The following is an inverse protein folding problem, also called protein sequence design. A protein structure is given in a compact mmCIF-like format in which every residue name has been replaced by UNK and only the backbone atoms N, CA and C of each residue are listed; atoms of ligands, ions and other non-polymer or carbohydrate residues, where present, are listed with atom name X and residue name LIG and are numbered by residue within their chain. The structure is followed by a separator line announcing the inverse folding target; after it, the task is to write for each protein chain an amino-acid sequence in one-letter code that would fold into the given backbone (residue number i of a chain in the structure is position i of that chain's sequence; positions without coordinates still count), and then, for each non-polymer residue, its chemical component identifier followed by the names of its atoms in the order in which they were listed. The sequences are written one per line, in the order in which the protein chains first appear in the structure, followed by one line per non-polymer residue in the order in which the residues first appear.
data_IF_508150091251
#
_entry.id   IF_508150091251
#
_cell.length_a   1.000
_cell.length_b   1.000
_cell.length_c   1.000
_cell.angle_alpha   90.00
_cell.angle_beta   90.00
_cell.angle_gamma   90.00
#
_symmetry.space_group_name_H-M   'P 1'
#
loop_
_entity.id
_entity.type
_entity.pdbx_description
1 polymer ?
#
# COMPACT_ATOMS: atom_id res chain seq x y z
N UNK A 1 26.57 -7.37 39.88
CA UNK A 1 26.54 -5.90 39.19
C UNK A 1 26.89 -6.65 37.90
N UNK A 2 28.60 -6.25 37.73
CA UNK A 2 29.34 -6.32 36.69
C UNK A 2 30.02 -7.50 35.79
N UNK A 3 30.08 -8.82 36.59
CA UNK A 3 29.53 -9.98 36.08
C UNK A 3 28.49 -10.44 35.48
N UNK A 4 27.49 -9.50 36.35
CA UNK A 4 25.99 -9.95 35.65
C UNK A 4 25.26 -9.19 34.17
N UNK A 5 26.25 -7.72 34.01
CA UNK A 5 26.22 -7.02 33.26
C UNK A 5 26.89 -7.65 31.75
N UNK A 6 28.13 -8.39 32.11
CA UNK A 6 29.14 -8.96 31.24
C UNK A 6 28.34 -10.08 30.36
N UNK A 7 27.75 -10.83 31.66
CA UNK A 7 26.93 -11.73 31.16
C UNK A 7 25.98 -11.94 30.07
N UNK A 8 25.14 -10.44 30.77
CA UNK A 8 23.97 -10.65 29.93
C UNK A 8 24.40 -9.83 28.49
N UNK A 9 25.24 -8.77 27.92
CA UNK A 9 25.88 -8.62 27.05
C UNK A 9 26.14 -9.89 26.13
N UNK A 10 26.86 -11.01 27.10
CA UNK A 10 27.08 -11.83 26.21
C UNK A 10 25.96 -12.95 25.36
N UNK A 11 25.16 -12.99 26.25
CA UNK A 11 24.24 -13.40 25.74
C UNK A 11 23.61 -12.72 24.42
N UNK A 12 23.21 -11.55 24.68
CA UNK A 12 23.22 -10.69 23.38
C UNK A 12 24.00 -10.80 22.36
N UNK A 13 25.06 -11.01 22.45
CA UNK A 13 25.85 -11.26 21.29
C UNK A 13 25.55 -12.46 20.45
N UNK A 14 25.42 -14.07 21.38
CA UNK A 14 24.98 -14.83 20.74
C UNK A 14 23.65 -14.91 20.24
N UNK A 15 22.71 -14.25 20.31
CA UNK A 15 21.32 -14.02 20.36
C UNK A 15 22.19 -13.36 18.86
N UNK A 16 22.18 -12.18 18.49
CA UNK A 16 22.78 -11.46 17.25
C UNK A 16 23.29 -12.47 16.62
N UNK A 17 24.57 -13.12 16.64
CA UNK A 17 25.03 -14.04 15.67
C UNK A 17 23.84 -15.40 15.41
N UNK A 18 22.87 -16.12 16.47
CA UNK A 18 21.72 -17.02 15.98
C UNK A 18 21.20 -15.92 15.00
N UNK A 19 20.77 -14.93 14.80
CA UNK A 19 19.78 -14.14 14.28
C UNK A 19 20.56 -14.15 12.88
N UNK A 20 22.00 -13.66 12.72
CA UNK A 20 22.51 -13.63 11.64
C UNK A 20 22.51 -14.96 10.67
N UNK A 21 22.80 -16.31 11.55
CA UNK A 21 22.58 -17.16 10.47
C UNK A 21 21.41 -17.79 10.37
N UNK A 22 20.11 -17.24 10.72
CA UNK A 22 18.41 -17.31 10.33
C UNK A 22 18.70 -17.01 8.68
N UNK A 23 19.55 -15.18 9.53
CA UNK A 23 18.70 -14.57 8.34
C UNK A 23 19.83 -15.04 7.16
N UNK A 24 20.97 -15.77 7.21
CA UNK A 24 21.83 -16.13 6.08
C UNK A 24 21.10 -17.13 5.50
N UNK A 25 20.63 -18.30 6.25
CA UNK A 25 19.16 -19.25 5.52
C UNK A 25 18.34 -18.96 5.15
N UNK A 26 17.60 -17.74 5.12
CA UNK A 26 16.09 -17.51 4.75
C UNK A 26 16.83 -16.69 3.30
N UNK A 27 18.00 -15.76 3.39
CA UNK A 27 18.62 -15.13 2.04
C UNK A 27 18.90 -16.16 0.92
N UNK A 28 19.40 -17.46 1.28
CA UNK A 28 20.26 -18.55 0.17
C UNK A 28 18.63 -19.49 -0.13
N UNK A 29 17.60 -19.29 0.63
CA UNK A 29 16.21 -20.21 0.30
C UNK A 29 15.50 -18.91 -0.49
N UNK A 30 15.54 -17.73 -0.34
CA UNK A 30 14.58 -16.44 -0.90
C UNK A 30 15.16 -16.77 -2.52
N UNK A 31 14.05 -16.99 -3.24
CA UNK A 31 14.05 -16.29 -4.77
C UNK A 31 14.69 -14.93 -4.82
N UNK A 32 15.75 -14.88 -4.97
CA UNK A 32 16.53 -12.99 -5.36
C UNK A 32 15.51 -12.24 -5.90
N UNK A 33 14.86 -11.78 -5.65
CA UNK A 33 13.99 -10.36 -5.35
C UNK A 33 14.93 -9.52 -4.75
N UNK A 34 14.93 -8.89 -5.43
CA UNK A 34 15.81 -7.26 -5.05
C UNK A 34 15.35 -6.91 -3.35
N UNK A 35 14.26 -6.76 -3.21
CA UNK A 35 14.10 -6.64 -1.99
C UNK A 35 13.98 -7.42 -0.37
N UNK A 36 14.36 -8.80 -1.16
CA UNK A 36 14.56 -9.91 0.06
C UNK A 36 16.26 -9.87 0.34
N UNK A 37 16.96 -8.94 -0.32
CA UNK A 37 18.41 -9.47 0.21
C UNK A 37 18.69 -7.91 1.71
N UNK A 38 18.17 -7.63 1.56
CA UNK A 38 17.74 -6.11 2.49
C UNK A 38 16.97 -6.24 3.68
N UNK A 39 16.10 -7.67 3.68
CA UNK A 39 16.06 -7.79 5.01
C UNK A 39 16.55 -8.69 6.11
N UNK A 40 16.75 -8.46 7.51
CA UNK A 40 17.35 -8.91 8.60
C UNK A 40 16.31 -9.32 9.40
N UNK A 41 16.49 -10.99 9.93
CA UNK A 41 15.80 -10.97 10.86
C UNK A 41 16.34 -10.72 12.41
N UNK A 42 15.70 -10.48 13.19
CA UNK A 42 15.76 -9.66 14.43
C UNK A 42 14.70 -10.26 15.84
N UNK A 43 14.79 -10.58 16.17
CA UNK A 43 14.32 -10.87 17.69
C UNK A 43 13.87 -9.16 18.25
N UNK A 44 14.08 -8.14 18.35
CA UNK A 44 13.75 -7.01 18.68
C UNK A 44 13.28 -6.05 17.68
N UNK A 45 12.70 -5.18 17.83
CA UNK A 45 11.96 -4.47 16.65
C UNK A 45 13.01 -3.66 16.53
N UNK A 46 13.40 -3.34 14.92
CA UNK A 46 14.15 -2.37 14.32
C UNK A 46 14.42 -1.20 14.80
N UNK A 47 14.93 -0.59 16.11
CA UNK A 47 15.15 0.67 17.06
C UNK A 47 15.77 1.60 16.44
N UNK A 48 16.37 1.27 14.76
CA UNK A 48 17.35 2.29 14.05
C UNK A 48 16.78 2.57 12.78
N UNK A 49 16.20 4.33 13.57
CA UNK A 49 15.98 5.00 12.11
C UNK A 49 15.32 4.85 11.26
N UNK A 50 14.43 3.78 11.48
CA UNK A 50 13.46 3.27 10.57
C UNK A 50 11.86 4.15 11.49
N UNK A 51 11.01 5.14 10.75
CA UNK A 51 9.99 5.26 11.08
C UNK A 51 8.90 4.03 11.14
N UNK A 52 8.50 3.59 12.75
CA UNK A 52 7.68 2.36 12.54
C UNK A 52 6.87 2.03 11.62
N UNK A 53 6.14 3.38 10.62
CA UNK A 53 5.72 2.95 9.56
C UNK A 53 6.36 2.36 8.48
N UNK A 54 7.56 3.10 8.08
CA UNK A 54 8.40 1.85 6.88
C UNK A 54 8.59 0.53 7.19
N UNK A 55 8.99 0.42 8.17
CA UNK A 55 8.82 -1.16 8.46
C UNK A 55 7.38 -1.69 8.59
N UNK A 56 6.23 -1.25 9.01
CA UNK A 56 4.70 -1.87 8.65
C UNK A 56 4.58 -1.91 7.38
N UNK A 57 5.04 -0.53 6.84
CA UNK A 57 4.55 -0.57 5.42
C UNK A 57 5.53 -1.78 4.40
N UNK A 58 6.78 -2.21 5.13
CA UNK A 58 7.44 -3.08 4.24
C UNK A 58 6.72 -4.37 4.55
N UNK A 59 6.46 -4.58 5.46
CA UNK A 59 5.13 -6.14 6.10
C UNK A 59 3.94 -6.37 5.52
N UNK A 60 3.30 -5.07 5.19
CA UNK A 60 1.97 -4.94 4.32
C UNK A 60 2.09 -5.16 2.69
N UNK A 61 3.53 -4.94 2.31
CA UNK A 61 3.79 -4.77 0.99
C UNK A 61 4.10 -6.20 1.02
N UNK A 62 4.82 -6.64 1.80
CA UNK A 62 5.22 -8.68 1.97
C UNK A 62 3.62 -9.84 2.07
N UNK A 63 2.97 -9.04 2.70
CA UNK A 63 1.26 -9.60 3.24
C UNK A 63 0.49 -9.47 1.38
N UNK A 64 0.78 -8.07 1.07
CA UNK A 64 0.00 -7.92 -0.21
C UNK A 64 0.87 -9.06 -1.34
N UNK A 65 1.45 -9.64 -1.47
CA UNK A 65 2.19 -10.49 -2.09
C UNK A 65 2.25 -11.80 -2.31
N UNK A 66 1.12 -12.35 -1.15
CA UNK A 66 0.70 -13.46 -0.65
C UNK A 66 -0.03 -14.20 -2.05
N UNK A 67 -0.51 -15.25 -2.11
CA UNK A 67 -1.46 -15.80 -3.18
C UNK A 67 -2.80 -15.21 -2.88
N UNK A 68 -3.25 -15.14 -1.69
CA UNK A 68 -4.55 -14.80 -1.40
C UNK A 68 -4.42 -12.99 -1.44
N UNK A 69 -3.23 -12.53 -1.15
CA UNK A 69 -2.53 -10.94 -1.11
C UNK A 69 -3.65 -10.45 0.37
N UNK A 70 -3.88 -9.33 0.49
CA UNK A 70 -4.25 -8.39 1.73
C UNK A 70 -5.89 -9.52 2.42
N UNK A 71 -5.36 -9.64 3.62
CA UNK A 71 -6.78 -10.15 4.07
C UNK A 71 -8.09 -9.36 4.18
N UNK A 72 -9.40 -9.79 3.49
CA UNK A 72 -10.24 -8.97 2.93
C UNK A 72 -11.03 -8.11 4.34
N UNK A 73 -11.16 -8.28 5.60
CA UNK A 73 -11.07 -7.79 6.79
C UNK A 73 -10.58 -6.85 6.99
N UNK A 74 -9.06 -6.64 6.47
CA UNK A 74 -8.21 -5.58 6.75
C UNK A 74 -8.05 -4.99 5.99
N UNK A 75 -8.13 -5.44 4.31
CA UNK A 75 -8.31 -3.88 2.75
C UNK A 75 -8.72 -2.97 3.52
N UNK A 76 -10.17 -2.37 3.60
CA UNK A 76 -10.73 -1.50 3.77
C UNK A 76 -9.61 -0.67 4.71
N UNK A 77 -9.62 -0.91 6.08
CA UNK A 77 -8.62 -0.24 7.06
C UNK A 77 -7.13 0.01 6.22
N UNK A 78 -6.58 -0.61 5.66
CA UNK A 78 -5.04 -0.86 5.41
C UNK A 78 -5.29 0.46 4.14
N UNK A 79 -6.02 0.27 3.49
CA UNK A 79 -6.51 1.18 2.04
C UNK A 79 -6.72 2.50 2.46
N UNK A 80 -7.88 2.91 3.40
CA UNK A 80 -8.10 3.82 4.14
C UNK A 80 -6.88 4.76 4.65
N UNK A 81 -6.28 4.17 5.50
CA UNK A 81 -4.98 4.95 6.31
C UNK A 81 -4.01 5.11 5.22
N UNK A 82 -3.34 4.42 4.63
CA UNK A 82 -2.35 4.86 3.07
C UNK A 82 -3.23 5.68 2.07
N UNK A 83 -4.12 5.69 2.08
CA UNK A 83 -4.97 6.90 1.21
C UNK A 83 -4.56 8.24 2.04
N UNK A 84 -4.98 8.43 3.66
CA UNK A 84 -5.24 8.83 4.28
C UNK A 84 -3.68 9.78 4.26
N UNK A 85 -2.87 8.85 4.67
CA UNK A 85 -1.25 9.05 5.07
C UNK A 85 -0.81 9.89 3.79
N UNK A 86 -1.53 9.25 2.35
CA UNK A 86 -0.68 10.27 1.25
C UNK A 86 -1.01 11.45 0.83
N UNK A 87 -2.62 11.92 1.42
CA UNK A 87 -3.14 13.16 1.29
C UNK A 87 -2.48 14.06 1.96
N UNK A 88 -2.11 13.48 3.68
CA UNK A 88 -1.47 13.92 4.46
C UNK A 88 -0.02 14.64 3.72
N UNK A 89 0.71 13.56 2.74
CA UNK A 89 2.24 14.25 2.60
C UNK A 89 2.10 14.92 1.30
N UNK A 90 0.70 15.27 0.94
CA UNK A 90 0.61 15.87 -0.33
C UNK A 90 0.14 17.41 0.00
N UNK A 91 -0.28 17.45 1.34
CA UNK A 91 -0.67 18.33 1.97
C UNK A 91 -2.34 18.78 2.12
N UNK A 92 -2.95 17.30 1.46
CA UNK A 92 -4.56 17.58 1.36
C UNK A 92 -5.23 17.11 2.47
N UNK A 93 -5.21 18.59 3.62
CA UNK A 93 -5.68 18.32 4.64
C UNK A 93 -7.25 18.62 4.49
N UNK A 94 -7.96 18.90 3.48
CA UNK A 94 -9.53 19.84 3.93
C UNK A 94 -10.22 18.76 3.07
N UNK A 95 -10.51 17.25 2.81
CA UNK A 95 -11.48 16.85 1.83
C UNK A 95 -12.69 17.37 1.63
N UNK A 96 -12.99 17.61 2.93
CA UNK A 96 -14.33 18.17 3.29
C UNK A 96 -14.60 19.79 2.67
N UNK A 97 -13.79 20.63 2.42
CA UNK A 97 -13.62 21.79 1.89
C UNK A 97 -13.72 21.13 0.18
N UNK A 98 -12.85 20.15 -0.13
CA UNK A 98 -12.51 19.96 -1.56
C UNK A 98 -13.66 19.28 -2.32
N UNK A 99 -14.36 18.35 -1.40
CA UNK A 99 -15.92 17.81 -1.56
C UNK A 99 -16.86 18.44 -1.89
N UNK A 100 -16.99 19.80 -1.22
CA UNK A 100 -18.22 20.55 -0.96
C UNK A 100 -17.92 21.70 -2.72
N UNK A 101 -16.79 21.71 -2.89
CA UNK A 101 -16.24 22.28 -3.87
C UNK A 101 -16.91 22.00 -5.47
N UNK A 102 -16.25 20.68 -5.24
CA UNK A 102 -16.03 19.59 -6.37
C UNK A 102 -17.69 18.86 -6.84
N UNK A 103 -18.21 19.18 -5.58
CA UNK A 103 -19.75 18.73 -5.76
C UNK A 103 -20.60 20.39 -5.50
N UNK A 104 -20.44 21.04 -6.09
CA UNK A 104 -21.28 22.56 -5.92
C UNK A 104 -22.22 22.20 -7.25
N UNK A 105 -23.30 23.04 -7.02
CA UNK A 105 -24.38 23.67 -7.83
C UNK A 105 -23.47 24.12 -9.35
N UNK A 106 -22.47 24.57 -9.01
CA UNK A 106 -21.56 25.18 -10.31
C UNK A 106 -20.83 24.89 -10.79
N UNK A 107 -20.89 24.82 -12.05
CA UNK A 107 -20.05 24.40 -13.21
C UNK A 107 -19.06 25.28 -13.47
N UNK A 108 -17.79 25.08 -13.37
CA UNK A 108 -16.95 25.84 -14.48
C UNK A 108 -16.47 25.41 -15.43
N UNK A 109 -15.65 25.85 -16.50
CA UNK A 109 -15.52 25.67 -17.90
C UNK A 109 -14.67 24.37 -17.92
N UNK A 110 -13.61 24.31 -17.24
CA UNK A 110 -12.75 22.72 -17.14
C UNK A 110 -13.42 21.76 -16.62
N UNK A 111 -14.41 22.04 -16.05
CA UNK A 111 -15.59 20.83 -15.60
C UNK A 111 -16.75 20.36 -16.96
N UNK A 112 -16.24 20.74 -18.14
CA UNK A 112 -17.27 20.55 -18.81
C UNK A 112 -16.40 19.45 -19.88
N UNK A 113 -14.78 19.47 -20.43
CA UNK A 113 -14.00 18.44 -20.70
C UNK A 113 -13.79 17.57 -19.70
N UNK A 114 -13.65 17.43 -18.19
CA UNK A 114 -13.82 16.86 -17.48
C UNK A 114 -14.53 15.59 -17.22
N UNK A 115 -16.09 16.43 -17.80
CA UNK A 115 -17.45 15.62 -17.52
C UNK A 115 -17.56 14.64 -18.90
N UNK A 116 -16.90 15.27 -19.96
CA UNK A 116 -16.45 14.27 -21.06
C UNK A 116 -15.73 12.87 -20.99
N UNK A 117 -14.43 13.49 -20.29
CA UNK A 117 -13.31 12.17 -19.91
C UNK A 117 -14.06 10.80 -19.24
N UNK A 118 -14.60 11.46 -18.00
CA UNK A 118 -15.44 10.81 -16.89
C UNK A 118 -16.31 9.90 -17.62
N UNK A 119 -17.23 10.38 -18.57
CA UNK A 119 -18.23 9.55 -19.25
C UNK A 119 -16.93 8.72 -20.43
N UNK A 120 -16.02 8.70 -21.43
CA UNK A 120 -14.95 8.10 -21.47
C UNK A 120 -14.63 6.85 -20.92
N UNK A 121 -14.06 7.34 -19.70
CA UNK A 121 -13.39 6.10 -18.80
C UNK A 121 -14.89 5.34 -17.96
N UNK A 122 -15.48 5.51 -17.63
CA UNK A 122 -16.51 4.95 -17.21
C UNK A 122 -17.17 3.81 -18.73
N UNK A 123 -17.02 4.19 -19.70
CA UNK A 123 -17.59 3.43 -20.66
C UNK A 123 -16.14 2.09 -20.93
N UNK A 124 -14.77 2.52 -20.45
CA UNK A 124 -14.21 1.82 -20.53
C UNK A 124 -13.90 0.44 -19.37
N UNK A 125 -14.06 1.24 -18.47
CA UNK A 125 -14.15 0.28 -17.15
C UNK A 125 -15.13 -0.82 -16.94
N UNK A 126 -16.14 -0.99 -18.02
CA UNK A 126 -17.00 -2.11 -18.41
C UNK A 126 -18.32 -2.42 -17.28
N UNK A 127 -17.69 -1.00 -16.44
CA UNK A 127 -19.11 -0.72 -15.39
C UNK A 127 -20.60 -1.04 -15.82
N UNK A 128 -21.24 -2.07 -16.07
CA UNK A 128 -22.42 -1.96 -16.97
C UNK A 128 -23.71 -1.61 -15.76
N UNK A 129 -23.47 -1.33 -14.57
CA UNK A 129 -24.45 -0.67 -13.74
C UNK A 129 -24.32 0.59 -14.13
N UNK A 130 -23.78 1.22 -14.70
CA UNK A 130 -23.88 3.05 -14.85
C UNK A 130 -24.93 3.40 -15.99
N UNK A 131 -24.03 2.26 -17.74
CA UNK A 131 -24.97 2.20 -18.16
C UNK A 131 -26.16 1.75 -18.60
N UNK A 132 -27.14 2.36 -18.34
CA UNK A 132 -28.67 2.09 -18.63
C UNK A 132 -29.08 1.03 -20.30
N UNK A 133 -30.33 0.89 -20.19
CA UNK A 133 -30.03 -0.45 -21.35
C UNK A 133 -29.67 0.35 -22.57
N UNK A 134 -29.08 1.35 -22.98
CA UNK A 134 -28.13 1.83 -24.31
C UNK A 134 -27.15 1.72 -24.17
N UNK A 135 -26.30 1.77 -22.68
CA UNK A 135 -24.77 1.16 -22.67
C UNK A 135 -24.30 -0.55 -23.33
N UNK A 136 -25.33 -0.97 -23.72
CA UNK A 136 -24.90 -2.24 -24.40
C UNK A 136 -25.01 -2.21 -25.79
N UNK A 137 -25.12 -0.72 -26.67
CA UNK A 137 -25.34 -1.32 -28.01
C UNK A 137 -23.90 0.23 -28.16
N UNK A 138 -23.40 0.80 -27.17
CA UNK A 138 -21.75 1.38 -27.61
C UNK A 138 -20.78 0.61 -26.92
N UNK A 139 -20.68 -0.35 -26.50
CA UNK A 139 -19.77 -1.83 -26.24
C UNK A 139 -19.50 -2.41 -27.18
N UNK A 140 -20.30 -2.82 -28.24
CA UNK A 140 -20.75 -3.31 -29.65
C UNK A 140 -19.75 -2.55 -30.47
N UNK A 141 -19.69 -1.25 -30.77
CA UNK A 141 -19.65 -0.25 -31.44
C UNK A 141 -17.46 -0.09 -31.45
N UNK A 142 -17.38 -0.43 -29.94
CA UNK A 142 -15.81 -0.23 -29.98
C UNK A 142 -15.46 -1.84 -29.76
N UNK A 143 -16.02 -2.66 -30.15
CA UNK A 143 -15.32 -3.85 -30.14
C UNK A 143 -15.09 -4.57 -31.74
N UNK A 144 -15.35 -3.37 -32.91
CA UNK A 144 -15.04 -3.69 -34.16
C UNK A 144 -14.02 -2.29 -34.78
N UNK A 145 -13.65 -1.84 -34.04
CA UNK A 145 -12.12 -0.82 -34.40
C UNK A 145 -11.20 -1.86 -34.02
#
# INVERSE_FOLDING_TARGET
LKNELDTKEMCLCQQDDLCDNVTAILKAIASKRSEDSQVKFSLSPVTQDQSGFAEWARAMRMVARLPDGVPAHFRKNLWLSLAERHLNNKGVTNWTQTERRLFSEYTNLEDRELSVQIVKDLHRTGCSLFCGVTGKHNQVVLKRA
#
